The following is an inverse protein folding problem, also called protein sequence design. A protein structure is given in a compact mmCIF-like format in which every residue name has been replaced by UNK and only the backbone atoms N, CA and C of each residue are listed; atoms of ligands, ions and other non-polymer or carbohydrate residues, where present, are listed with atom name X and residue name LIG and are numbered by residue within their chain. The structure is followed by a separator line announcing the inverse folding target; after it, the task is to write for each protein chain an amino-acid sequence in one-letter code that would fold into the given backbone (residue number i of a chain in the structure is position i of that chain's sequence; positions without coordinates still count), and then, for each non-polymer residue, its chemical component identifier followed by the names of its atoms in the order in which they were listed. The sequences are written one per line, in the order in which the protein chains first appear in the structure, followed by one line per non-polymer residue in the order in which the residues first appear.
data_IF_277503636359
#
_entry.id   IF_277503636359
#
_cell.length_a   1.000
_cell.length_b   1.000
_cell.length_c   1.000
_cell.angle_alpha   90.00
_cell.angle_beta   90.00
_cell.angle_gamma   90.00
#
_symmetry.space_group_name_H-M   'P 1'
#
loop_
_entity.id
_entity.type
_entity.pdbx_description
1 polymer ?
#
# COMPACT_ATOMS: atom_id res chain seq x y z
N UNK A 1 6.00 43.85 45.65
CA UNK A 1 5.64 42.31 44.54
C UNK A 1 5.84 41.04 45.40
N UNK A 2 4.64 40.46 45.38
CA UNK A 2 4.64 39.26 46.58
C UNK A 2 5.27 38.37 45.55
N UNK A 3 5.98 37.66 46.87
CA UNK A 3 7.09 36.53 46.47
C UNK A 3 6.25 35.30 45.96
N UNK A 4 5.13 35.63 46.86
CA UNK A 4 4.19 34.22 46.39
C UNK A 4 3.26 34.22 45.26
N UNK A 5 3.34 35.38 44.44
CA UNK A 5 2.33 35.48 43.39
C UNK A 5 4.10 34.67 42.05
N UNK A 6 5.06 35.27 41.76
CA UNK A 6 5.95 35.00 41.43
C UNK A 6 6.33 33.36 41.61
N UNK A 7 6.68 32.65 42.59
CA UNK A 7 6.32 31.61 42.93
C UNK A 7 5.57 30.59 41.77
N UNK A 8 4.08 31.31 42.49
CA UNK A 8 2.99 31.07 40.99
C UNK A 8 3.03 31.02 39.93
N UNK A 9 3.55 31.93 39.69
CA UNK A 9 3.31 32.82 38.21
C UNK A 9 4.69 30.97 37.31
N UNK A 10 5.99 31.31 38.13
CA UNK A 10 7.18 30.38 37.39
C UNK A 10 6.69 28.94 37.85
N UNK A 11 6.04 28.44 38.61
CA UNK A 11 5.32 26.76 38.36
C UNK A 11 4.25 27.31 37.15
N UNK A 12 3.61 27.89 37.00
CA UNK A 12 2.59 28.01 36.20
C UNK A 12 3.17 28.13 34.53
N UNK A 13 4.09 28.53 34.54
CA UNK A 13 4.96 28.46 33.30
C UNK A 13 6.01 27.52 32.96
N UNK A 14 5.90 26.90 34.21
CA UNK A 14 7.24 25.68 34.26
C UNK A 14 6.22 24.35 34.12
N UNK A 15 5.35 24.30 33.93
CA UNK A 15 3.72 23.27 33.75
C UNK A 15 4.04 23.74 32.16
N UNK A 16 3.30 24.55 31.61
CA UNK A 16 3.03 25.27 30.23
C UNK A 16 3.69 25.24 29.51
N UNK A 17 5.44 25.06 30.06
CA UNK A 17 6.69 24.83 28.73
C UNK A 17 6.46 23.08 28.96
N UNK A 18 6.79 22.39 30.33
CA UNK A 18 6.48 21.17 29.97
C UNK A 18 5.74 20.38 29.36
N UNK A 19 4.10 20.90 29.44
CA UNK A 19 2.85 20.25 28.16
C UNK A 19 3.39 20.47 26.95
N UNK A 20 3.87 22.05 26.38
CA UNK A 20 4.16 21.91 25.21
C UNK A 20 5.19 21.43 24.69
N UNK A 21 6.20 21.00 25.47
CA UNK A 21 7.22 20.12 24.67
C UNK A 21 6.59 18.86 24.84
N UNK A 22 5.96 18.59 25.29
CA UNK A 22 5.64 16.88 25.23
C UNK A 22 4.27 16.87 24.62
N UNK A 23 3.55 17.69 24.61
CA UNK A 23 2.00 17.92 23.92
C UNK A 23 2.18 18.29 22.25
N UNK A 24 3.34 18.83 21.95
CA UNK A 24 3.19 19.42 20.41
C UNK A 24 2.60 18.83 19.55
N UNK A 25 2.67 17.55 19.24
CA UNK A 25 2.40 16.64 18.20
C UNK A 25 0.35 16.34 18.38
N UNK A 26 -0.27 16.61 19.18
CA UNK A 26 -1.42 16.60 19.27
C UNK A 26 -2.24 17.86 18.40
N UNK A 27 -1.57 18.38 17.27
CA UNK A 27 -2.30 19.33 16.76
C UNK A 27 -2.46 18.92 15.49
N UNK A 28 -2.45 17.78 14.93
CA UNK A 28 -3.24 17.31 14.09
C UNK A 28 -3.86 15.89 13.86
N UNK A 29 -5.03 15.88 14.61
CA UNK A 29 -6.02 14.88 15.26
C UNK A 29 -7.02 14.55 14.03
N UNK A 30 -6.95 15.40 12.96
CA UNK A 30 -8.37 15.85 12.23
C UNK A 30 -7.46 14.57 10.85
N UNK A 31 -8.40 13.56 10.98
CA UNK A 31 -8.16 12.69 9.61
C UNK A 31 -8.99 12.93 8.56
N UNK A 32 -8.78 13.57 7.54
CA UNK A 32 -9.50 13.73 6.32
C UNK A 32 -9.18 12.69 5.04
N UNK A 33 -10.46 12.03 4.64
CA UNK A 33 -10.85 10.99 3.79
C UNK A 33 -11.30 11.64 2.68
N UNK A 34 -10.81 11.53 1.20
CA UNK A 34 -11.25 12.02 0.21
C UNK A 34 -12.04 11.55 -0.58
N UNK A 35 -12.88 11.62 -1.32
CA UNK A 35 -13.68 11.36 -2.02
C UNK A 35 -13.47 10.03 -3.12
N UNK A 36 -11.61 10.01 -3.56
CA UNK A 36 -11.03 9.34 -4.70
C UNK A 36 -10.97 7.88 -3.72
N UNK A 37 -10.32 8.70 -2.62
CA UNK A 37 -10.47 7.10 -1.84
C UNK A 37 -11.57 6.28 -1.09
N UNK A 38 -12.66 7.04 -1.20
CA UNK A 38 -13.68 6.08 -1.18
C UNK A 38 -13.92 5.62 -2.64
N UNK A 39 -13.86 6.15 -3.25
CA UNK A 39 -14.08 5.78 -4.63
C UNK A 39 -13.16 4.81 -4.90
N UNK A 40 -11.76 4.67 -4.74
CA UNK A 40 -10.86 3.85 -4.43
C UNK A 40 -11.16 2.31 -3.93
N UNK A 41 -11.60 2.69 -2.87
CA UNK A 41 -12.29 1.46 -1.89
C UNK A 41 -13.84 0.73 -2.55
N UNK A 42 -14.57 1.13 -2.89
CA UNK A 42 -15.76 0.57 -3.39
C UNK A 42 -14.76 -0.02 -4.66
N UNK A 43 -13.89 0.76 -6.22
CA UNK A 43 -13.71 -0.28 -6.46
C UNK A 43 -12.80 -1.47 -6.34
N UNK A 44 -12.00 -1.59 -5.42
CA UNK A 44 -11.17 -2.73 -4.65
C UNK A 44 -11.74 -3.39 -4.43
N UNK A 45 -13.46 -3.02 -3.33
CA UNK A 45 -14.24 -4.35 -3.27
C UNK A 45 -14.93 -4.88 -4.35
N UNK A 46 -15.14 -4.36 -5.63
CA UNK A 46 -15.82 -4.73 -6.72
C UNK A 46 -15.33 -5.66 -7.06
N UNK A 47 -13.84 -5.22 -7.40
CA UNK A 47 -12.63 -6.28 -7.92
C UNK A 47 -12.52 -7.43 -7.26
N UNK A 48 -12.88 -7.61 -6.10
CA UNK A 48 -12.29 -8.49 -5.05
C UNK A 48 -13.55 -9.54 -4.85
N UNK A 49 -14.85 -8.59 -4.74
CA UNK A 49 -16.18 -9.62 -4.36
C UNK A 49 -17.11 -9.55 -5.32
N UNK A 50 -16.79 -8.80 -6.85
CA UNK A 50 -17.69 -8.99 -7.65
C UNK A 50 -19.05 -8.34 -7.87
N UNK A 51 -19.07 -7.22 -6.73
CA UNK A 51 -20.76 -6.01 -6.67
C UNK A 51 -20.11 -4.96 -5.97
N UNK A 52 -20.72 -4.33 -6.00
CA UNK A 52 -20.53 -3.35 -4.50
C UNK A 52 -21.20 -3.27 -3.39
N UNK A 53 -20.32 -2.58 -2.27
CA UNK A 53 -20.18 -2.78 -0.84
C UNK A 53 -22.54 -2.09 -0.82
N UNK A 54 -22.78 -3.05 0.22
CA UNK A 54 -23.79 -2.11 0.88
C UNK A 54 -23.59 -1.03 1.97
N UNK A 55 -24.49 -0.46 2.63
CA UNK A 55 -24.15 0.82 3.14
C UNK A 55 -23.48 0.40 4.21
N UNK A 56 -23.75 -1.21 5.36
CA UNK A 56 -22.83 -1.46 6.55
C UNK A 56 -21.46 -1.62 5.75
N UNK A 57 -21.19 -2.43 5.11
CA UNK A 57 -19.88 -2.76 4.38
C UNK A 57 -19.07 -1.57 3.61
N UNK A 58 -19.91 -0.52 3.10
CA UNK A 58 -18.83 0.83 2.79
C UNK A 58 -18.79 1.35 4.56
N UNK A 59 -19.30 1.44 5.12
CA UNK A 59 -19.06 2.02 6.56
C UNK A 59 -18.03 1.51 7.49
N UNK A 60 -18.11 0.05 7.29
CA UNK A 60 -16.62 -0.78 7.74
C UNK A 60 -15.58 -0.41 7.54
N UNK A 61 -15.90 -0.62 5.81
CA UNK A 61 -14.20 -0.30 5.06
C UNK A 61 -14.07 1.42 5.14
N UNK A 62 -14.70 2.07 5.48
CA UNK A 62 -13.91 3.54 5.91
C UNK A 62 -13.80 3.38 7.27
N UNK A 63 -14.16 2.75 8.30
CA UNK A 63 -13.47 2.52 9.55
C UNK A 63 -12.13 1.55 9.72
N UNK A 64 -12.07 0.76 8.84
CA UNK A 64 -10.88 0.20 8.83
C UNK A 64 -9.76 1.45 8.24
N UNK A 65 -10.05 2.04 7.20
CA UNK A 65 -9.08 2.76 7.07
C UNK A 65 -8.85 3.98 7.58
N UNK A 66 -9.95 4.24 8.24
CA UNK A 66 -9.63 5.32 9.31
C UNK A 66 -8.80 4.88 10.74
N UNK A 67 -8.78 3.82 10.93
CA UNK A 67 -7.77 2.70 11.87
C UNK A 67 -6.71 2.68 11.34
N UNK A 68 -6.76 2.14 10.22
CA UNK A 68 -4.82 2.21 9.33
C UNK A 68 -4.38 3.53 9.67
N UNK A 69 -4.75 4.49 8.91
CA UNK A 69 -4.49 5.51 9.10
C UNK A 69 -4.02 6.45 10.75
N UNK A 70 -5.33 6.57 11.71
CA UNK A 70 -4.38 6.63 13.11
C UNK A 70 -2.85 5.26 13.27
N UNK A 71 -3.41 4.08 13.15
CA UNK A 71 -1.94 3.35 13.73
C UNK A 71 -0.59 3.59 12.61
N UNK A 72 -0.70 4.31 11.11
CA UNK A 72 0.22 4.95 10.85
C UNK A 72 0.81 6.08 11.28
N UNK A 73 -0.20 7.04 11.82
CA UNK A 73 0.52 8.28 12.25
C UNK A 73 1.12 7.72 13.23
N UNK A 74 0.83 6.94 14.31
CA UNK A 74 1.39 6.74 15.68
C UNK A 74 2.20 6.20 15.56
N UNK A 75 2.67 5.14 14.13
CA UNK A 75 3.89 4.64 13.93
C UNK A 75 4.91 5.79 12.96
N UNK A 76 4.61 6.53 12.73
CA UNK A 76 5.14 8.02 12.70
C UNK A 76 5.71 8.90 13.85
N UNK A 77 4.74 8.75 14.54
CA UNK A 77 5.36 9.45 16.04
C UNK A 77 6.09 8.56 16.59
N UNK A 78 6.19 7.30 16.36
CA UNK A 78 7.18 6.18 17.29
C UNK A 78 8.42 6.16 16.61
N UNK A 79 8.35 6.64 15.47
CA UNK A 79 9.66 7.16 14.37
C UNK A 79 9.78 5.13 13.79
N UNK A 80 8.94 4.09 13.67
CA UNK A 80 9.59 2.76 13.75
C UNK A 80 9.08 2.87 12.36
N UNK A 81 9.16 3.74 11.24
CA UNK A 81 9.57 3.13 9.42
C UNK A 81 11.50 3.44 9.72
N UNK A 82 11.55 4.57 10.49
CA UNK A 82 13.17 4.73 10.36
C UNK A 82 14.45 2.94 10.84
N UNK A 83 14.99 2.89 10.44
CA UNK A 83 16.32 1.00 10.09
C UNK A 83 15.19 0.30 10.19
N UNK A 84 14.11 0.04 9.37
CA UNK A 84 13.37 -1.28 9.28
C UNK A 84 13.65 -1.56 7.58
N UNK A 85 14.18 -2.64 7.69
CA UNK A 85 14.95 -2.60 6.04
C UNK A 85 13.16 -3.13 5.20
N UNK A 86 12.64 -3.59 6.38
CA UNK A 86 10.87 -4.18 4.92
C UNK A 86 10.25 -2.89 4.39
N UNK A 87 9.98 -1.98 4.97
CA UNK A 87 9.66 -0.85 4.90
C UNK A 87 10.52 -0.27 3.57
N UNK A 88 11.76 0.22 3.73
CA UNK A 88 12.87 0.21 3.03
C UNK A 88 12.34 -0.08 1.43
N UNK A 89 12.64 -1.64 1.31
CA UNK A 89 12.60 -2.92 0.24
C UNK A 89 10.96 -2.37 0.07
N UNK A 90 9.43 -2.27 0.48
CA UNK A 90 8.61 -1.84 -0.19
C UNK A 90 8.37 -0.86 -0.72
N UNK A 91 9.08 0.41 -0.12
CA UNK A 91 9.20 1.77 -0.62
C UNK A 91 10.13 1.67 -2.34
N UNK A 92 11.17 1.16 -2.16
CA UNK A 92 11.78 1.00 -3.44
C UNK A 92 11.08 0.26 -4.60
N UNK A 93 10.33 -1.09 -4.06
CA UNK A 93 9.35 -1.42 -4.97
C UNK A 93 8.42 -0.55 -5.48
N UNK A 94 7.71 -0.02 -4.69
CA UNK A 94 7.09 1.04 -5.44
C UNK A 94 7.43 1.80 -6.44
N UNK A 95 8.51 2.64 -6.33
CA UNK A 95 9.47 3.33 -7.20
C UNK A 95 9.66 2.53 -8.63
N UNK A 96 10.39 1.39 -8.57
CA UNK A 96 9.94 0.51 -9.29
C UNK A 96 9.43 0.42 -10.36
N UNK A 97 7.63 0.44 -9.59
CA UNK A 97 6.61 -0.17 -10.08
C UNK A 97 6.51 1.47 -10.99
N UNK A 98 6.35 2.23 -10.63
CA UNK A 98 5.82 3.58 -10.93
C UNK A 98 7.04 3.77 -12.14
N UNK A 99 8.10 3.25 -12.22
CA UNK A 99 8.58 3.67 -13.12
C UNK A 99 8.78 3.01 -14.56
N UNK A 100 8.32 1.65 -14.08
CA UNK A 100 7.87 0.56 -15.47
C UNK A 100 6.50 1.18 -16.29
N UNK A 101 5.44 1.93 -15.69
CA UNK A 101 4.70 2.41 -15.91
C UNK A 101 4.79 3.82 -17.01
N UNK A 102 5.96 4.36 -16.54
CA UNK A 102 5.98 5.78 -16.85
C UNK A 102 6.96 5.30 -18.46
N UNK A 103 7.28 4.34 -18.47
CA UNK A 103 8.22 4.04 -19.57
C UNK A 103 7.00 3.25 -20.78
N UNK A 104 6.63 3.79 -21.23
CA UNK A 104 5.64 3.94 -22.54
C UNK A 104 6.51 3.80 -23.25
N UNK A 105 7.76 3.29 -23.98
CA UNK A 105 7.79 2.82 -25.23
C UNK A 105 7.02 2.49 -26.14
N UNK A 106 6.66 3.07 -26.83
CA UNK A 106 5.59 2.27 -28.18
C UNK A 106 6.12 2.43 -29.12
N UNK A 107 6.52 0.75 -29.66
CA UNK A 107 7.09 0.75 -30.79
C UNK A 107 6.75 0.63 -32.33
N UNK A 108 7.74 2.05 -33.27
CA UNK A 108 6.71 2.09 -34.85
C UNK A 108 6.08 0.72 -34.90
N UNK A 109 5.35 0.63 -35.39
CA UNK A 109 4.76 -0.11 -36.90
C UNK A 109 5.63 -0.64 -37.56
N UNK A 110 6.25 -0.15 -37.95
CA UNK A 110 8.05 -0.02 -38.74
C UNK A 110 9.03 -1.57 -38.10
N UNK A 111 9.01 -1.08 -36.67
CA UNK A 111 9.99 -1.33 -35.64
C UNK A 111 9.38 -2.97 -35.17
N UNK A 112 7.79 -2.81 -35.84
CA UNK A 112 7.48 -4.38 -35.33
C UNK A 112 7.62 -4.74 -36.55
N UNK A 113 6.99 -4.59 -37.34
CA UNK A 113 7.52 -5.64 -38.25
C UNK A 113 8.65 -6.24 -38.66
N UNK A 114 9.88 -5.19 -38.61
CA UNK A 114 11.03 -5.37 -38.88
C UNK A 114 11.39 -6.73 -37.73
N UNK A 115 10.83 -6.61 -36.12
CA UNK A 115 11.35 -7.21 -35.24
C UNK A 115 10.51 -8.84 -35.53
N UNK A 116 9.55 -8.90 -36.14
CA UNK A 116 8.01 -9.88 -36.58
C UNK A 116 9.61 -10.77 -38.00
N UNK A 117 10.04 -9.78 -38.86
CA UNK A 117 10.23 -10.58 -39.74
C UNK A 117 11.56 -11.47 -39.48
N UNK A 118 12.51 -10.60 -38.83
CA UNK A 118 13.95 -10.95 -37.81
C UNK A 118 13.68 -12.35 -37.03
N UNK A 119 12.31 -11.95 -36.04
CA UNK A 119 12.33 -13.52 -35.60
C UNK A 119 11.22 -14.42 -35.89
N UNK A 120 10.90 -14.48 -36.85
CA UNK A 120 9.81 -15.58 -37.91
C UNK A 120 10.22 -16.79 -37.48
N UNK A 121 11.34 -17.52 -37.37
CA UNK A 121 11.91 -18.92 -36.92
C UNK A 121 11.03 -19.03 -35.59
N UNK A 122 11.07 -17.87 -34.62
CA UNK A 122 10.59 -18.48 -33.31
C UNK A 122 8.70 -18.52 -33.00
N UNK A 123 8.36 -18.33 -33.96
CA UNK A 123 6.66 -18.28 -34.11
C UNK A 123 6.36 -19.81 -34.73
N UNK A 124 7.06 -20.70 -34.95
CA UNK A 124 6.63 -21.94 -35.73
C UNK A 124 6.49 -22.15 -34.46
N UNK A 125 5.12 -23.42 -34.30
CA UNK A 125 4.45 -23.67 -33.28
C UNK A 125 5.97 -25.03 -33.28
N UNK A 126 5.94 -25.44 -32.26
CA UNK A 126 6.66 -26.54 -31.67
C UNK A 126 5.79 -27.96 -32.51
N UNK A 127 6.01 -29.24 -32.85
CA UNK A 127 5.35 -30.45 -33.20
C UNK A 127 4.81 -30.75 -31.83
N UNK A 128 3.55 -30.57 -32.24
CA UNK A 128 2.56 -31.08 -31.06
C UNK A 128 2.50 -33.14 -31.25
N UNK A 129 3.03 -33.19 -29.87
CA UNK A 129 3.16 -34.65 -29.76
C UNK A 129 1.75 -35.43 -28.85
N UNK A 130 0.47 -35.91 -29.31
CA UNK A 130 -0.29 -36.72 -28.96
C UNK A 130 0.18 -38.25 -28.09
N UNK A 131 0.29 -38.31 -26.69
CA UNK A 131 0.39 -39.32 -25.91
C UNK A 131 -0.81 -39.76 -25.32
N UNK A 132 -1.23 -41.38 -25.23
CA UNK A 132 -2.08 -41.71 -24.48
C UNK A 132 -0.86 -42.32 -22.90
N UNK A 133 -2.01 -41.88 -21.64
CA UNK A 133 -0.89 -42.22 -20.61
C UNK A 133 -1.83 -43.52 -19.96
N UNK A 134 -1.51 -44.69 -20.04
CA UNK A 134 -2.20 -46.25 -18.64
C UNK A 134 -1.64 -45.69 -17.61
N UNK A 135 -2.64 -45.57 -16.68
CA UNK A 135 -2.71 -45.13 -15.33
C UNK A 135 -2.27 -47.09 -14.23
N UNK A 136 -1.07 -47.47 -14.24
CA UNK A 136 -1.17 -48.76 -13.40
C UNK A 136 -1.42 -48.57 -12.11
N UNK A 137 -2.35 -48.76 -11.00
CA UNK A 137 -2.41 -48.92 -9.77
C UNK A 137 -1.72 -50.18 -9.49
N UNK A 138 -0.98 -50.15 -8.95
CA UNK A 138 -0.45 -51.20 -7.80
C UNK A 138 -0.94 -51.22 -6.53
N UNK A 139 -1.92 -52.24 -6.61
CA UNK A 139 -1.72 -52.85 -4.84
C UNK A 139 -0.98 -53.61 -4.59
N UNK A 140 -0.43 -52.97 -3.55
CA UNK A 140 0.54 -54.15 -2.41
C UNK A 140 -0.36 -55.07 -1.58
N UNK A 141 -0.50 -56.22 -1.86
CA UNK A 141 -1.51 -57.30 -0.76
C UNK A 141 -0.39 -57.80 0.22
N UNK A 142 -0.07 -57.44 1.40
CA UNK A 142 0.07 -57.76 2.57
C UNK A 142 -0.02 -58.96 2.41
#
# INVERSE_FOLDING_TARGET
MNKRILLFFFVGVSIYLAESIFNADDLDSDIYISDRQINNLINSWNAQVGRNPNADELINLINNLIEEEILYREALKLGLEQDDEIIRRRLAQKIIFLKRDAETFTPSDEDLKNFFVQNQSNYVPEDLYTFEHYFLVTYWCS
#
